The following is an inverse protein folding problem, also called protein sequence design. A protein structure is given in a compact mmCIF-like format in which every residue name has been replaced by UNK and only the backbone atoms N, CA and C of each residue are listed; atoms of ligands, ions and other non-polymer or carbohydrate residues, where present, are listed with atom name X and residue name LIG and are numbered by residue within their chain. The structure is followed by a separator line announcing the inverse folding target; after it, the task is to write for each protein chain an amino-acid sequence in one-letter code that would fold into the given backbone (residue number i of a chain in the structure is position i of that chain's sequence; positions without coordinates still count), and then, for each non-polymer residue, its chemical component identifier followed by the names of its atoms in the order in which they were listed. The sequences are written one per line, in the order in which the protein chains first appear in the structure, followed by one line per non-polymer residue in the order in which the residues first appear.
data_IF_159047557591
#
_entry.id   IF_159047557591
#
_cell.length_a   1.000
_cell.length_b   1.000
_cell.length_c   1.000
_cell.angle_alpha   90.00
_cell.angle_beta   90.00
_cell.angle_gamma   90.00
#
_symmetry.space_group_name_H-M   'P 1'
#
loop_
_entity.id
_entity.type
_entity.pdbx_description
1 polymer ?
#
# COMPACT_ATOMS: atom_id res chain seq x y z
N UNK A 1 67.03 36.58 24.92
CA UNK A 1 65.96 35.49 25.49
C UNK A 1 64.94 35.61 24.72
N UNK A 2 65.69 34.59 23.36
CA UNK A 2 64.87 34.68 21.96
C UNK A 2 65.18 33.42 21.41
N UNK A 3 66.10 32.67 21.40
CA UNK A 3 66.37 31.31 20.50
C UNK A 3 65.93 30.12 21.59
N UNK A 4 65.88 30.63 22.62
CA UNK A 4 65.11 29.01 23.05
C UNK A 4 63.56 28.88 22.65
N UNK A 5 62.68 29.96 22.92
CA UNK A 5 61.24 29.82 22.16
C UNK A 5 61.06 29.54 21.27
N UNK A 6 61.69 29.10 19.89
CA UNK A 6 61.61 28.56 18.58
C UNK A 6 61.97 27.24 18.72
N UNK A 7 63.09 26.83 19.55
CA UNK A 7 63.71 25.60 19.81
C UNK A 7 62.25 24.41 20.22
N UNK A 8 61.28 25.53 21.09
CA UNK A 8 60.58 24.55 22.07
C UNK A 8 59.34 24.54 20.93
N UNK A 9 59.05 24.90 20.46
CA UNK A 9 58.29 25.59 18.86
C UNK A 9 58.00 24.36 17.85
N UNK A 10 59.26 24.12 17.48
CA UNK A 10 59.74 22.76 16.59
C UNK A 10 59.70 21.57 17.09
N UNK A 11 59.90 21.66 18.45
CA UNK A 11 60.02 20.16 19.11
C UNK A 11 58.37 19.93 19.14
N UNK A 12 57.63 20.78 19.44
CA UNK A 12 55.84 20.78 19.33
C UNK A 12 55.30 20.32 18.29
N UNK A 13 55.78 20.70 17.70
CA UNK A 13 55.44 20.52 15.75
C UNK A 13 55.63 18.68 15.40
N UNK A 14 57.31 18.61 15.87
CA UNK A 14 57.80 17.49 15.79
C UNK A 14 56.76 16.15 16.06
N UNK A 15 56.25 16.26 17.54
CA UNK A 15 55.42 15.65 18.21
C UNK A 15 54.49 15.54 17.62
N UNK A 16 53.54 16.26 17.04
CA UNK A 16 52.20 16.65 16.41
C UNK A 16 52.44 15.17 14.91
N UNK A 17 53.43 15.53 14.33
CA UNK A 17 53.59 15.12 13.55
C UNK A 17 53.97 13.66 13.36
N UNK A 18 54.86 13.17 14.50
CA UNK A 18 54.52 12.28 14.94
C UNK A 18 53.32 11.00 15.14
N UNK A 19 52.50 11.96 16.66
CA UNK A 19 50.95 11.64 16.58
C UNK A 19 50.26 11.27 15.33
N UNK A 20 50.34 11.85 14.19
CA UNK A 20 49.78 12.07 13.04
C UNK A 20 50.09 10.43 12.07
N UNK A 21 51.35 10.27 11.96
CA UNK A 21 51.74 9.27 11.47
C UNK A 21 51.57 7.79 12.43
N UNK A 22 51.53 7.82 13.56
CA UNK A 22 50.73 6.86 14.48
C UNK A 22 48.99 6.61 14.24
N UNK A 23 48.85 7.92 14.33
CA UNK A 23 47.07 7.78 13.73
C UNK A 23 47.12 6.82 12.11
N UNK A 24 47.44 7.52 11.27
CA UNK A 24 47.75 7.22 9.77
C UNK A 24 47.69 5.48 10.04
N UNK A 25 48.84 4.73 10.42
CA UNK A 25 49.22 3.21 11.10
C UNK A 25 47.86 2.46 11.61
N UNK A 26 47.57 3.36 11.98
CA UNK A 26 46.42 2.83 12.92
C UNK A 26 45.41 2.29 12.29
N UNK A 27 44.86 3.43 11.27
CA UNK A 27 43.63 3.53 10.07
C UNK A 27 43.90 2.32 8.84
N UNK A 28 45.13 2.47 8.21
CA UNK A 28 45.98 1.58 7.78
C UNK A 28 45.67 0.13 8.31
N UNK A 29 45.94 -0.33 9.17
CA UNK A 29 45.72 -1.85 9.71
C UNK A 29 44.12 -2.05 9.72
N UNK A 30 43.54 -1.51 10.34
CA UNK A 30 42.45 -1.32 10.37
C UNK A 30 41.74 -2.44 8.83
N UNK A 31 42.24 -1.27 7.51
CA UNK A 31 41.55 -1.67 5.88
C UNK A 31 42.34 -2.66 5.78
N UNK A 32 43.28 -2.99 6.52
CA UNK A 32 44.15 -4.73 5.99
C UNK A 32 43.68 -5.74 6.85
N UNK A 33 42.69 -5.61 8.06
CA UNK A 33 41.99 -6.45 8.19
C UNK A 33 40.77 -6.63 7.52
N UNK A 34 40.00 -6.04 6.99
CA UNK A 34 38.93 -5.69 6.03
C UNK A 34 38.97 -6.64 4.72
N UNK A 35 40.18 -6.43 4.35
CA UNK A 35 40.34 -7.43 3.16
C UNK A 35 40.13 -8.87 2.96
N UNK A 36 39.94 -9.41 4.60
CA UNK A 36 40.46 -11.10 4.28
C UNK A 36 38.65 -11.71 3.70
N UNK A 37 38.44 -12.55 2.22
CA UNK A 37 37.84 -13.08 2.46
C UNK A 37 37.06 -14.27 3.38
N UNK A 38 36.10 -14.72 4.00
CA UNK A 38 36.11 -15.77 4.59
C UNK A 38 34.57 -16.67 4.15
N UNK A 39 34.75 -17.88 4.09
CA UNK A 39 34.11 -18.91 3.45
C UNK A 39 32.89 -18.82 4.21
N UNK A 40 31.73 -19.09 2.98
CA UNK A 40 30.88 -19.61 3.54
C UNK A 40 30.40 -21.28 4.64
N UNK A 41 29.26 -21.92 5.11
CA UNK A 41 28.78 -22.78 5.25
C UNK A 41 27.71 -23.38 6.44
N UNK A 42 26.32 -23.05 5.75
CA UNK A 42 25.64 -24.02 5.87
C UNK A 42 25.10 -24.56 7.52
N UNK A 43 24.09 -24.23 8.24
CA UNK A 43 22.99 -25.16 8.62
C UNK A 43 23.09 -25.97 10.04
N UNK A 44 21.77 -25.72 10.46
CA UNK A 44 21.13 -27.15 11.85
C UNK A 44 22.36 -26.67 13.01
N UNK A 45 20.93 -27.56 13.99
CA UNK A 45 20.92 -27.43 15.13
C UNK A 45 21.73 -26.44 16.35
N UNK A 46 21.42 -26.22 17.20
CA UNK A 46 20.69 -27.05 18.49
C UNK A 46 20.89 -27.75 19.50
N UNK A 47 20.52 -26.69 20.72
CA UNK A 47 20.81 -27.09 22.19
C UNK A 47 22.16 -27.08 23.29
N UNK A 48 22.41 -25.99 23.86
CA UNK A 48 22.41 -26.46 25.55
C UNK A 48 22.88 -24.96 25.70
N UNK A 49 22.48 -24.75 27.14
CA UNK A 49 23.09 -24.96 28.27
C UNK A 49 23.72 -24.14 29.23
N UNK A 50 23.55 -23.29 29.69
CA UNK A 50 23.99 -22.81 31.06
C UNK A 50 23.59 -23.51 32.60
N UNK A 51 23.84 -24.17 33.24
CA UNK A 51 23.70 -24.04 34.48
C UNK A 51 24.62 -22.90 35.06
N UNK A 52 24.35 -22.25 36.08
CA UNK A 52 24.47 -22.73 37.70
C UNK A 52 23.97 -21.24 38.80
N UNK A 53 23.18 -21.34 39.62
CA UNK A 53 22.69 -21.95 40.90
C UNK A 53 21.61 -21.07 41.29
N UNK A 54 20.84 -21.10 42.90
CA UNK A 54 20.47 -22.42 43.87
C UNK A 54 19.55 -22.84 44.40
N UNK A 55 19.46 -23.27 45.63
CA UNK A 55 18.71 -23.50 46.18
C UNK A 55 17.90 -22.78 46.91
N UNK A 56 16.88 -22.63 47.58
CA UNK A 56 16.53 -22.70 49.14
C UNK A 56 14.65 -23.11 49.10
N UNK A 57 14.56 -24.47 49.47
CA UNK A 57 13.46 -25.11 49.59
C UNK A 57 12.47 -24.47 51.02
N UNK A 58 11.20 -24.32 50.41
CA UNK A 58 10.24 -24.80 51.96
C UNK A 58 9.00 -25.45 51.63
N UNK A 59 9.16 -26.47 51.68
CA UNK A 59 7.65 -27.08 51.98
C UNK A 59 6.65 -26.85 53.95
N UNK A 60 5.85 -25.90 53.83
CA UNK A 60 5.33 -26.55 54.53
C UNK A 60 3.87 -27.05 53.87
N UNK A 61 3.43 -27.98 54.63
CA UNK A 61 2.02 -29.06 54.33
C UNK A 61 1.42 -28.85 55.58
N UNK A 62 0.25 -28.42 55.57
CA UNK A 62 -0.64 -28.37 56.31
C UNK A 62 -2.15 -28.66 56.19
N UNK A 63 -2.68 -30.22 56.85
CA UNK A 63 -4.11 -30.65 55.90
C UNK A 63 -5.19 -30.71 57.33
N UNK A 64 -6.29 -30.30 56.90
CA UNK A 64 -7.51 -30.40 58.41
C UNK A 64 -7.77 -30.14 59.72
N UNK A 65 -8.53 -28.90 59.70
CA UNK A 65 -9.41 -29.40 61.29
C UNK A 65 -10.47 -29.03 60.56
N UNK A 66 -11.87 -30.00 60.78
CA UNK A 66 -13.05 -29.37 60.40
C UNK A 66 -14.14 -29.36 61.82
N UNK A 67 -14.38 -27.84 61.57
CA UNK A 67 -15.38 -27.69 62.84
C UNK A 67 -17.00 -27.49 61.97
N UNK A 68 -18.32 -28.12 62.17
CA UNK A 68 -20.03 -27.80 61.65
C UNK A 68 -20.25 -26.67 62.14
N UNK A 69 -20.53 -26.40 61.13
CA UNK A 69 -21.62 -25.05 61.11
C UNK A 69 -22.04 -24.66 60.08
N UNK A 70 -23.80 -25.15 60.20
CA UNK A 70 -24.59 -25.21 59.35
C UNK A 70 -25.46 -23.84 58.41
N UNK A 71 -24.83 -23.78 57.59
CA UNK A 71 -25.67 -22.18 56.62
C UNK A 71 -25.69 -22.82 55.59
N UNK A 72 -27.24 -22.62 55.22
CA UNK A 72 -27.84 -22.74 54.12
C UNK A 72 -27.29 -22.57 52.60
N UNK A 73 -28.03 -23.74 51.94
CA UNK A 73 -27.68 -23.23 50.69
C UNK A 73 -28.43 -22.34 49.47
N UNK A 74 -28.04 -21.14 49.64
CA UNK A 74 -28.47 -20.37 48.48
C UNK A 74 -27.61 -20.53 47.16
N UNK A 75 -27.97 -20.96 46.57
CA UNK A 75 -28.18 -21.65 44.87
C UNK A 75 -27.72 -20.11 44.17
N UNK A 76 -26.72 -19.65 44.02
CA UNK A 76 -26.29 -18.48 43.77
C UNK A 76 -26.17 -18.83 42.05
N UNK A 77 -27.35 -18.41 41.74
CA UNK A 77 -27.10 -18.52 39.85
C UNK A 77 -25.65 -17.60 39.82
N UNK A 78 -24.98 -18.03 38.62
CA UNK A 78 -23.99 -17.63 38.23
C UNK A 78 -24.59 -16.45 36.86
N UNK A 79 -23.94 -15.25 37.04
CA UNK A 79 -24.49 -14.26 36.37
C UNK A 79 -24.34 -14.91 34.71
N UNK A 80 -25.15 -14.46 34.09
CA UNK A 80 -25.28 -15.05 32.43
C UNK A 80 -24.33 -14.34 31.69
N UNK A 81 -22.88 -15.43 31.40
CA UNK A 81 -21.32 -14.95 30.60
C UNK A 81 -22.32 -14.09 29.63
N UNK A 82 -21.66 -13.15 29.60
CA UNK A 82 -22.00 -11.63 28.25
C UNK A 82 -21.10 -12.70 26.83
N UNK A 83 -22.16 -12.94 25.94
CA UNK A 83 -20.95 -12.85 24.74
C UNK A 83 -20.49 -11.79 23.74
N UNK A 84 -19.67 -11.79 23.67
CA UNK A 84 -19.40 -11.30 22.52
C UNK A 84 -20.09 -10.45 21.28
N UNK A 85 -20.19 -9.79 20.79
CA UNK A 85 -21.75 -9.00 19.75
C UNK A 85 -20.46 -8.06 19.14
N UNK A 86 -21.26 -7.50 18.06
CA UNK A 86 -20.85 -6.48 17.03
C UNK A 86 -22.43 -6.11 16.81
N UNK A 87 -22.11 -4.46 16.55
CA UNK A 87 -22.78 -3.48 16.15
C UNK A 87 -22.82 -3.20 14.55
N UNK A 88 -23.94 -2.68 13.81
CA UNK A 88 -23.90 -2.58 12.41
C UNK A 88 -24.37 -1.50 11.79
N UNK A 89 -24.71 -0.68 10.73
CA UNK A 89 -25.03 0.38 10.44
C UNK A 89 -26.46 -0.55 9.30
N UNK A 90 -27.46 1.04 9.21
CA UNK A 90 -28.57 0.39 8.45
C UNK A 90 -28.35 -0.62 6.99
N UNK A 91 -26.70 0.53 6.64
CA UNK A 91 -25.98 -0.74 5.26
C UNK A 91 -25.22 -1.87 5.27
N UNK A 92 -25.22 -2.22 6.66
CA UNK A 92 -24.79 -3.47 7.21
C UNK A 92 -23.24 -3.49 7.46
N UNK A 93 -23.07 -2.60 7.20
CA UNK A 93 -21.53 -2.39 7.89
C UNK A 93 -21.01 -2.51 9.09
N UNK A 94 -19.71 -3.21 9.42
CA UNK A 94 -20.03 -3.47 11.10
C UNK A 94 -18.93 -2.55 11.68
N UNK A 95 -19.56 -1.30 12.70
CA UNK A 95 -19.17 0.01 13.15
C UNK A 95 -18.48 -0.31 14.65
N UNK A 96 -18.51 -1.40 15.35
CA UNK A 96 -17.80 -1.95 16.07
C UNK A 96 -18.06 -3.33 16.71
N UNK A 97 -17.01 -4.03 17.32
CA UNK A 97 -16.92 -5.00 18.24
C UNK A 97 -16.83 -5.11 20.26
N UNK A 98 -17.73 -6.04 20.27
CA UNK A 98 -17.99 -5.29 21.50
C UNK A 98 -17.46 -6.97 22.37
N UNK A 99 -16.49 -6.80 23.42
CA UNK A 99 -15.87 -8.19 24.06
C UNK A 99 -17.03 -8.80 25.33
N UNK A 100 -17.11 -9.93 25.88
CA UNK A 100 -17.53 -10.32 27.04
C UNK A 100 -17.35 -9.86 28.44
N UNK A 101 -16.16 -8.43 28.35
CA UNK A 101 -16.14 -7.74 28.96
C UNK A 101 -16.51 -6.24 28.86
N UNK A 102 -17.14 -6.04 27.93
CA UNK A 102 -18.08 -4.83 27.51
C UNK A 102 -17.36 -4.05 26.84
N UNK A 103 -16.10 -4.22 26.73
CA UNK A 103 -14.38 -3.61 25.62
C UNK A 103 -15.20 -3.07 24.57
N UNK A 104 -15.47 -2.04 24.13
CA UNK A 104 -15.78 -1.52 23.08
C UNK A 104 -14.43 -1.34 21.57
N UNK A 105 -14.17 -1.73 20.58
CA UNK A 105 -13.65 -1.80 19.60
C UNK A 105 -14.14 -1.11 18.28
N UNK A 106 -13.15 -0.46 17.90
CA UNK A 106 -13.81 0.63 16.44
C UNK A 106 -12.62 0.39 15.33
N UNK A 107 -12.74 0.86 14.36
CA UNK A 107 -12.61 1.24 13.39
C UNK A 107 -11.30 2.51 13.91
N UNK A 108 -9.94 2.38 13.74
CA UNK A 108 -9.23 3.53 13.76
C UNK A 108 -8.39 3.36 15.46
N UNK A 109 -9.10 2.35 16.27
CA UNK A 109 -8.77 2.18 17.21
C UNK A 109 -7.41 1.54 17.12
N UNK A 110 -6.78 1.92 17.95
CA UNK A 110 -4.97 1.06 18.61
C UNK A 110 -4.94 0.41 19.16
N UNK A 111 -4.51 -0.94 19.10
CA UNK A 111 -4.86 -2.35 20.02
C UNK A 111 -3.77 -3.22 20.05
N UNK A 112 -3.68 -4.25 21.00
CA UNK A 112 -2.69 -5.35 21.44
C UNK A 112 -3.65 -6.23 20.73
N UNK A 113 -2.84 -7.24 19.76
CA UNK A 113 -3.23 -8.65 19.58
C UNK A 113 -2.15 -9.67 19.92
N UNK A 114 -3.06 -10.89 20.76
CA UNK A 114 -2.40 -11.64 20.59
C UNK A 114 -1.19 -12.69 19.93
N UNK A 115 0.15 -12.32 20.13
CA UNK A 115 0.97 -13.70 19.59
C UNK A 115 0.59 -15.14 19.63
N UNK A 116 0.48 -15.48 18.37
CA UNK A 116 0.38 -17.32 18.49
C UNK A 116 1.38 -17.86 18.91
N UNK A 117 2.83 -17.67 19.37
CA UNK A 117 4.38 -17.99 20.08
C UNK A 117 3.70 -17.55 21.78
N UNK A 118 4.22 -18.41 22.13
CA UNK A 118 4.55 -18.02 24.02
C UNK A 118 5.45 -17.08 24.23
N UNK A 119 5.76 -16.36 25.43
CA UNK A 119 6.85 -15.56 25.38
C UNK A 119 6.97 -14.38 24.20
N UNK A 120 6.14 -14.36 22.99
CA UNK A 120 6.30 -13.43 22.63
C UNK A 120 5.56 -12.14 22.94
N UNK A 121 6.07 -10.64 22.74
CA UNK A 121 5.10 -9.75 23.28
C UNK A 121 3.88 -9.63 22.25
N UNK A 122 2.90 -8.97 22.84
CA UNK A 122 1.35 -8.55 21.97
C UNK A 122 1.32 -8.25 20.19
N UNK A 123 1.03 -8.44 19.56
CA UNK A 123 1.35 -7.56 18.25
C UNK A 123 1.16 -5.73 18.28
N UNK A 124 1.31 -4.87 18.20
CA UNK A 124 0.60 -3.61 17.97
C UNK A 124 -0.09 -3.10 16.58
N UNK A 125 -1.18 -2.81 16.38
CA UNK A 125 -2.15 -2.92 15.16
C UNK A 125 -3.04 -2.02 15.26
N UNK A 126 -3.59 -1.10 14.12
CA UNK A 126 -4.70 -0.24 14.06
C UNK A 126 -5.76 -0.95 13.68
N UNK A 127 -6.89 -1.11 13.75
CA UNK A 127 -7.70 -1.50 13.12
C UNK A 127 -8.55 -0.78 11.64
N UNK A 128 -8.29 -1.25 10.71
CA UNK A 128 -8.84 -0.81 9.59
C UNK A 128 -10.55 -0.85 9.58
N UNK A 129 -10.98 -2.70 9.47
CA UNK A 129 -12.75 -2.61 9.12
C UNK A 129 -12.55 -3.68 9.85
N UNK A 130 -14.12 -4.13 10.30
CA UNK A 130 -14.44 -5.57 10.44
C UNK A 130 -15.01 -6.47 9.25
N UNK A 131 -14.54 -7.77 8.91
CA UNK A 131 -15.39 -7.94 7.96
C UNK A 131 -15.54 -9.33 8.54
N UNK A 132 -17.13 -9.87 8.45
CA UNK A 132 -18.16 -11.14 8.32
C UNK A 132 -17.72 -12.23 7.38
N UNK A 133 -17.23 -13.50 7.70
CA UNK A 133 -16.86 -14.34 7.25
C UNK A 133 -18.45 -15.60 7.57
N UNK A 134 -19.74 -15.69 6.69
CA UNK A 134 -20.57 -16.67 6.97
C UNK A 134 -19.33 -18.01 6.14
N UNK A 135 -19.61 -18.86 7.15
CA UNK A 135 -18.88 -20.40 6.60
C UNK A 135 -19.59 -21.17 6.29
N UNK A 136 -19.79 -21.21 4.98
CA UNK A 136 -20.90 -21.92 3.88
C UNK A 136 -20.71 -23.13 3.57
N UNK A 137 -20.77 -24.13 4.78
CA UNK A 137 -20.32 -25.57 4.70
C UNK A 137 -21.49 -26.35 4.01
N UNK A 138 -21.96 -25.82 2.98
CA UNK A 138 -23.03 -26.38 2.00
C UNK A 138 -22.75 -26.36 0.80
N UNK A 139 -21.28 -26.96 0.02
CA UNK A 139 -21.73 -27.09 -1.41
C UNK A 139 -20.15 -27.93 -1.87
N UNK A 140 -19.48 -28.85 -1.04
CA UNK A 140 -18.51 -30.06 -2.01
C UNK A 140 -18.62 -31.14 -1.47
N UNK A 141 -19.41 -31.97 -1.99
CA UNK A 141 -20.03 -33.65 -1.82
C UNK A 141 -19.11 -33.68 -3.48
N UNK A 142 -17.75 -34.19 -3.19
CA UNK A 142 -17.40 -34.68 -4.64
C UNK A 142 -17.84 -36.26 -4.99
N UNK A 143 -18.71 -36.15 -5.85
CA UNK A 143 -18.62 -36.72 -6.89
C UNK A 143 -17.39 -38.00 -7.14
N UNK A 144 -17.28 -39.28 -6.64
CA UNK A 144 -16.65 -40.17 -7.28
C UNK A 144 -16.54 -40.77 -8.20
N UNK A 145 -15.43 -40.35 -9.31
CA UNK A 145 -15.28 -40.43 -10.62
C UNK A 145 -15.88 -42.36 -10.75
N UNK A 146 -16.69 -42.23 -11.58
CA UNK A 146 -17.45 -43.27 -12.46
C UNK A 146 -17.24 -43.53 -14.05
N UNK A 147 -16.33 -44.41 -14.29
CA UNK A 147 -16.00 -44.23 -15.93
C UNK A 147 -17.31 -44.43 -16.91
N UNK A 148 -17.82 -44.11 -17.97
CA UNK A 148 -17.61 -44.67 -19.29
C UNK A 148 -19.33 -45.08 -18.99
N UNK A 149 -20.17 -44.13 -20.24
CA UNK A 149 -20.20 -44.10 -21.97
C UNK A 149 -21.34 -42.77 -22.26
N UNK A 150 -21.52 -42.93 -23.55
CA UNK A 150 -22.52 -41.44 -23.89
C UNK A 150 -23.56 -42.60 -25.25
N UNK A 151 -24.35 -41.87 -25.84
CA UNK A 151 -25.87 -41.60 -25.30
C UNK A 151 -26.89 -41.80 -25.97
N UNK A 152 -28.26 -41.70 -25.44
CA UNK A 152 -29.64 -41.66 -26.35
C UNK A 152 -30.65 -40.93 -26.03
N UNK A 153 -31.09 -40.16 -27.10
CA UNK A 153 -31.73 -39.18 -27.19
C UNK A 153 -33.23 -39.45 -26.50
N UNK A 154 -33.95 -38.67 -26.74
CA UNK A 154 -35.14 -37.99 -26.98
C UNK A 154 -35.61 -36.59 -26.07
N UNK A 155 -36.23 -35.51 -27.07
CA UNK A 155 -37.34 -34.20 -26.22
C UNK A 155 -38.51 -35.20 -26.74
N UNK A 156 -39.70 -34.20 -26.25
CA UNK A 156 -39.46 -32.86 -26.05
C UNK A 156 -41.13 -32.39 -24.82
N UNK A 157 -41.35 -30.82 -24.86
CA UNK A 157 -42.75 -30.59 -24.33
C UNK A 157 -42.71 -30.64 -22.53
N UNK A 158 -43.12 -29.35 -22.06
CA UNK A 158 -43.90 -28.04 -22.42
C UNK A 158 -44.35 -27.49 -21.17
N UNK A 159 -44.77 -26.38 -21.25
CA UNK A 159 -46.14 -25.22 -20.61
C UNK A 159 -46.16 -25.36 -18.95
N UNK A 160 -46.28 -24.64 -18.50
CA UNK A 160 -46.86 -23.61 -17.65
C UNK A 160 -47.06 -23.62 -15.84
N UNK A 161 -47.17 -22.36 -15.52
CA UNK A 161 -47.01 -22.38 -14.00
C UNK A 161 -48.21 -22.20 -13.74
N UNK A 162 -47.80 -22.46 -11.57
CA UNK A 162 -49.07 -21.40 -11.27
C UNK A 162 -47.80 -20.40 -10.03
N UNK A 163 -48.23 -19.67 -9.46
CA UNK A 163 -48.97 -18.72 -8.85
C UNK A 163 -48.14 -18.90 -7.49
N UNK A 164 -47.62 -18.05 -6.80
CA UNK A 164 -47.51 -17.33 -5.30
C UNK A 164 -48.90 -17.86 -4.41
N UNK A 165 -47.88 -18.64 -3.72
CA UNK A 165 -48.71 -18.55 -1.88
C UNK A 165 -47.76 -17.68 -1.14
N UNK A 166 -48.43 -16.90 -0.47
CA UNK A 166 -47.30 -16.09 0.84
C UNK A 166 -47.45 -17.27 1.96
N UNK A 167 -46.58 -17.85 2.21
CA UNK A 167 -46.45 -17.99 4.33
C UNK A 167 -45.48 -17.20 4.51
N UNK A 168 -46.04 -16.49 6.05
CA UNK A 168 -44.93 -16.08 6.75
C UNK A 168 -44.32 -16.94 7.91
N UNK A 169 -43.46 -16.45 7.85
CA UNK A 169 -42.94 -16.95 9.28
C UNK A 169 -41.96 -18.43 9.30
N UNK A 170 -40.75 -18.51 9.13
CA UNK A 170 -39.52 -18.68 9.85
C UNK A 170 -38.36 -18.07 9.73
N UNK A 171 -37.83 -17.02 10.41
CA UNK A 171 -36.40 -16.20 9.80
C UNK A 171 -35.72 -17.48 10.68
N UNK A 172 -34.43 -17.56 9.60
CA UNK A 172 -33.49 -18.48 9.51
C UNK A 172 -32.95 -19.15 11.05
N UNK A 173 -33.36 -20.26 11.14
CA UNK A 173 -32.77 -20.63 11.92
C UNK A 173 -31.22 -20.81 12.26
N UNK A 174 -30.49 -20.60 13.44
CA UNK A 174 -29.02 -20.10 12.95
C UNK A 174 -28.00 -21.22 12.56
N UNK A 175 -27.73 -20.18 11.31
CA UNK A 175 -26.60 -21.58 10.91
C UNK A 175 -25.24 -20.95 11.91
N UNK A 176 -24.29 -21.51 11.38
CA UNK A 176 -22.84 -22.30 12.13
C UNK A 176 -22.04 -20.43 12.15
N UNK A 177 -21.87 -20.52 13.91
CA UNK A 177 -21.46 -19.37 13.87
C UNK A 177 -20.46 -18.60 12.37
N UNK A 178 -20.86 -16.89 12.03
CA UNK A 178 -20.51 -16.21 11.82
C UNK A 178 -18.60 -15.63 12.40
N UNK A 179 -17.82 -16.32 11.63
CA UNK A 179 -16.49 -15.51 11.75
C UNK A 179 -15.69 -13.87 12.03
N UNK A 180 -16.23 -13.35 12.53
CA UNK A 180 -15.38 -11.85 12.78
C UNK A 180 -14.21 -11.93 12.81
N UNK A 181 -13.82 -11.18 11.34
CA UNK A 181 -12.67 -10.80 11.13
C UNK A 181 -12.30 -9.18 11.31
N UNK A 182 -10.88 -8.60 11.15
CA UNK A 182 -10.22 -7.39 11.32
C UNK A 182 -9.53 -7.30 10.49
N UNK A 183 -9.33 -6.08 9.52
CA UNK A 183 -8.45 -6.05 9.02
C UNK A 183 -7.44 -4.73 9.58
N UNK A 184 -6.35 -5.06 9.86
CA UNK A 184 -5.14 -4.06 10.67
C UNK A 184 -4.15 -3.63 10.14
N UNK A 185 -3.51 -2.73 10.08
CA UNK A 185 -2.33 -2.19 10.09
C UNK A 185 -1.37 -2.35 11.07
N UNK A 186 -0.13 -2.80 10.76
CA UNK A 186 1.31 -2.89 11.65
C UNK A 186 1.73 -2.10 12.08
N UNK A 187 1.91 -2.02 13.34
CA UNK A 187 3.41 -1.07 14.35
C UNK A 187 4.24 -1.96 14.23
N UNK A 188 5.77 -1.65 14.07
CA UNK A 188 6.71 -2.79 13.98
C UNK A 188 7.69 -1.70 15.40
N UNK A 189 7.63 -2.55 16.43
CA UNK A 189 8.61 -2.28 17.60
C UNK A 189 10.32 -2.14 16.81
N UNK A 190 11.12 -1.26 17.61
CA UNK A 190 12.54 -1.40 17.18
C UNK A 190 13.10 -2.38 16.78
N UNK A 191 13.05 -3.08 17.90
CA UNK A 191 13.37 -4.72 17.78
C UNK A 191 13.02 -5.91 16.51
N UNK A 192 11.89 -5.44 15.93
CA UNK A 192 11.38 -5.82 14.69
C UNK A 192 12.02 -5.40 13.55
N UNK A 193 12.55 -4.28 13.34
CA UNK A 193 12.93 -3.61 12.45
C UNK A 193 14.74 -4.20 12.50
N UNK A 194 15.10 -4.59 10.63
CA UNK A 194 16.65 -5.13 11.05
C UNK A 194 17.24 -4.06 11.44
N UNK A 195 18.73 -4.50 12.40
CA UNK A 195 19.81 -3.76 13.12
C UNK A 195 20.47 -2.60 12.01
N UNK A 196 20.20 -2.91 10.41
CA UNK A 196 21.03 -2.11 9.48
C UNK A 196 20.46 -0.99 9.44
N UNK A 197 18.84 -1.03 9.27
CA UNK A 197 17.72 -0.11 8.99
C UNK A 197 18.00 1.09 9.71
N UNK A 198 17.64 0.55 11.08
CA UNK A 198 17.91 0.85 12.60
C UNK A 198 19.20 1.84 12.96
N UNK A 199 20.65 1.33 12.47
CA UNK A 199 21.31 2.23 12.59
C UNK A 199 21.62 2.75 11.57
N UNK A 200 21.36 3.22 10.12
CA UNK A 200 21.13 4.24 9.39
C UNK A 200 20.25 5.40 9.88
N UNK A 201 19.02 5.11 10.42
CA UNK A 201 18.27 5.68 11.08
C UNK A 201 19.39 6.76 12.39
N UNK A 202 19.59 6.09 12.95
CA UNK A 202 20.24 6.47 14.28
C UNK A 202 21.33 6.96 13.86
N UNK A 203 22.16 6.98 12.64
CA UNK A 203 22.77 8.14 11.96
C UNK A 203 22.39 9.70 11.17
N UNK A 204 21.52 9.11 10.62
CA UNK A 204 20.13 10.33 9.89
C UNK A 204 20.21 11.59 10.91
N UNK A 205 19.51 10.68 12.08
CA UNK A 205 18.77 11.77 13.35
C UNK A 205 20.58 12.11 13.96
N UNK A 206 21.92 12.10 13.73
CA UNK A 206 22.92 12.80 14.34
C UNK A 206 23.19 13.44 13.01
N UNK A 207 23.14 13.38 12.26
CA UNK A 207 23.55 14.01 10.59
C UNK A 207 22.23 15.24 11.03
N UNK A 208 21.16 14.77 10.92
CA UNK A 208 20.16 16.42 11.19
C UNK A 208 19.81 17.19 12.20
N UNK A 209 20.74 16.75 13.37
CA UNK A 209 20.84 17.30 14.53
C UNK A 209 21.67 18.61 14.67
N UNK A 210 22.10 19.06 13.78
CA UNK A 210 23.14 20.54 13.92
C UNK A 210 23.11 20.82 14.61
N UNK A 211 22.12 21.19 15.70
CA UNK A 211 21.64 21.77 16.71
C UNK A 211 22.09 21.20 18.06
N UNK A 212 23.29 20.26 18.14
CA UNK A 212 23.61 19.25 18.91
C UNK A 212 22.47 19.27 20.69
N UNK A 213 21.07 19.38 19.80
CA UNK A 213 20.01 19.18 20.58
C UNK A 213 19.79 17.58 21.71
N UNK A 214 19.14 17.54 22.81
CA UNK A 214 19.39 16.23 23.06
C UNK A 214 17.84 15.56 22.37
N UNK A 215 17.96 14.58 21.25
CA UNK A 215 16.84 13.72 21.33
C UNK A 215 16.03 13.34 22.04
N UNK A 216 14.80 13.05 22.16
CA UNK A 216 13.87 12.54 23.27
C UNK A 216 14.11 11.18 23.13
N UNK A 217 14.98 10.29 22.52
CA UNK A 217 15.45 9.18 22.30
C UNK A 217 16.60 8.63 22.76
N UNK A 218 17.25 9.47 23.27
CA UNK A 218 18.06 8.96 24.51
C UNK A 218 18.22 8.88 25.76
N UNK A 219 16.67 8.95 26.52
CA UNK A 219 15.86 7.97 27.37
C UNK A 219 15.83 7.08 27.24
N UNK A 220 16.18 5.74 27.37
CA UNK A 220 15.77 3.64 27.07
C UNK A 220 14.54 4.21 27.26
N UNK A 221 14.01 4.69 28.21
CA UNK A 221 12.28 4.24 28.61
C UNK A 221 11.38 4.94 26.88
N UNK A 222 11.66 6.19 26.59
CA UNK A 222 10.63 6.72 25.78
C UNK A 222 11.38 6.17 23.91
N UNK A 223 12.49 5.51 24.21
CA UNK A 223 13.38 4.98 23.12
C UNK A 223 12.39 3.68 22.62
N UNK A 224 12.35 3.07 23.50
CA UNK A 224 11.33 1.52 23.77
C UNK A 224 9.99 1.80 22.97
N UNK A 225 9.66 3.00 23.23
CA UNK A 225 7.57 3.37 23.00
C UNK A 225 7.33 3.82 21.52
N UNK A 226 8.92 4.03 20.81
CA UNK A 226 9.02 4.33 19.50
C UNK A 226 8.39 3.19 18.38
N UNK A 227 7.41 3.32 17.75
CA UNK A 227 7.36 2.32 16.62
C UNK A 227 7.27 2.77 15.43
N UNK A 228 7.11 1.74 14.49
CA UNK A 228 6.97 2.26 12.62
C UNK A 228 5.72 1.62 12.73
N UNK A 229 4.97 2.61 11.79
CA UNK A 229 3.64 2.19 11.38
C UNK A 229 3.90 1.62 9.65
N UNK A 230 3.09 0.52 9.40
CA UNK A 230 3.47 -0.12 7.89
C UNK A 230 1.83 0.09 7.01
N UNK A 231 2.00 0.28 6.03
CA UNK A 231 1.09 0.03 4.97
C UNK A 231 0.89 -1.64 4.89
N UNK A 232 1.17 -2.51 5.21
CA UNK A 232 0.75 -3.65 5.40
C UNK A 232 -0.40 -4.03 5.64
N UNK A 233 -1.32 -4.69 5.42
CA UNK A 233 -2.37 -5.27 6.09
C UNK A 233 -2.77 -5.99 6.20
N UNK A 234 -3.11 -6.96 7.51
CA UNK A 234 -3.14 -8.49 7.78
C UNK A 234 -4.55 -8.84 8.52
N UNK A 235 -5.20 -10.01 8.53
CA UNK A 235 -6.64 -10.03 8.82
C UNK A 235 -6.58 -11.35 9.93
N UNK A 236 -6.97 -10.86 11.04
CA UNK A 236 -7.30 -11.20 12.13
C UNK A 236 -8.38 -11.52 12.82
N UNK A 237 -8.94 -12.82 13.64
CA UNK A 237 -10.22 -13.06 14.32
C UNK A 237 -10.33 -11.81 15.38
N UNK A 238 -11.57 -11.29 15.63
CA UNK A 238 -11.92 -10.54 16.52
C UNK A 238 -11.24 -10.83 18.27
N UNK A 239 -11.76 -12.07 18.15
CA UNK A 239 -11.37 -12.86 19.84
C UNK A 239 -9.53 -12.98 19.71
N UNK A 240 -9.16 -12.48 18.74
CA UNK A 240 -7.39 -12.46 19.11
C UNK A 240 -6.99 -11.04 20.05
N UNK A 241 -8.15 -9.54 19.94
CA UNK A 241 -7.61 -8.76 20.87
C UNK A 241 -7.47 -8.63 22.67
N UNK A 242 -6.35 -8.03 22.96
CA UNK A 242 -6.48 -8.53 23.93
C UNK A 242 -6.00 -7.04 24.83
N UNK A 243 -6.69 -5.84 24.64
CA UNK A 243 -6.62 -4.58 24.89
C UNK A 243 -6.78 -3.19 23.51
N UNK A 244 -6.88 -2.11 24.20
CA UNK A 244 -6.40 -1.30 23.86
C UNK A 244 -4.98 -0.30 24.25
N UNK A 245 -4.75 0.69 23.11
CA UNK A 245 -3.23 1.07 23.23
C UNK A 245 -3.44 2.48 22.42
N UNK A 246 -2.67 3.54 22.82
CA UNK A 246 -2.84 4.50 22.64
C UNK A 246 -1.41 5.22 21.69
N UNK A 247 -1.93 5.57 20.81
CA UNK A 247 -0.18 5.59 19.34
C UNK A 247 -0.25 6.73 19.05
N UNK A 248 0.37 7.98 19.10
CA UNK A 248 0.07 9.20 18.61
C UNK A 248 0.89 9.56 17.52
N UNK A 249 0.81 10.06 16.70
CA UNK A 249 1.91 10.95 15.42
C UNK A 249 2.31 11.72 15.72
N UNK A 250 3.80 11.94 15.64
CA UNK A 250 4.77 13.44 15.41
C UNK A 250 5.55 13.32 14.23
N UNK A 251 5.02 14.77 13.75
CA UNK A 251 5.64 15.24 12.40
C UNK A 251 7.58 14.59 11.97
N UNK A 252 8.41 14.82 13.10
CA UNK A 252 9.82 14.50 13.39
C UNK A 252 9.85 14.29 14.87
N UNK A 253 11.52 14.00 14.85
CA UNK A 253 12.05 13.69 16.57
C UNK A 253 12.01 14.85 17.11
N UNK A 254 11.97 16.05 16.81
CA UNK A 254 11.81 17.21 17.72
C UNK A 254 10.22 17.57 18.44
N UNK A 255 9.60 16.97 17.68
CA UNK A 255 7.53 17.09 17.92
C UNK A 255 7.84 15.98 19.06
N UNK A 256 8.36 15.20 18.77
CA UNK A 256 8.33 13.81 19.87
C UNK A 256 8.20 14.16 21.14
N UNK A 257 9.10 15.40 21.59
CA UNK A 257 9.78 15.75 22.70
C UNK A 257 8.63 16.19 23.59
N UNK A 258 7.07 16.04 22.83
CA UNK A 258 6.31 16.36 23.88
C UNK A 258 5.10 14.98 24.51
N UNK A 259 5.93 14.08 23.73
CA UNK A 259 5.23 12.21 24.04
C UNK A 259 5.60 11.91 25.65
N UNK A 260 4.61 11.67 26.31
CA UNK A 260 4.84 11.58 27.46
C UNK A 260 4.54 9.65 28.14
N UNK A 261 5.70 9.07 28.18
CA UNK A 261 5.37 7.59 28.61
C UNK A 261 4.70 7.01 29.84
N UNK A 262 4.12 6.49 28.96
CA UNK A 262 3.07 5.52 30.24
C UNK A 262 2.71 4.06 29.54
N UNK A 263 2.59 3.24 30.22
CA UNK A 263 2.17 1.66 30.22
C UNK A 263 1.40 1.72 28.84
N UNK A 264 0.83 2.16 28.32
CA UNK A 264 -0.21 1.85 27.24
C UNK A 264 0.12 2.77 26.17
N UNK A 265 0.95 3.88 25.97
CA UNK A 265 1.32 4.83 24.94
C UNK A 265 2.46 4.27 24.56
N UNK A 266 2.13 4.58 23.19
CA UNK A 266 3.43 4.71 22.10
C UNK A 266 3.19 5.68 21.23
N UNK A 267 4.36 5.84 20.62
CA UNK A 267 4.49 7.00 19.18
C UNK A 267 5.11 6.10 18.13
N UNK A 268 4.91 6.90 16.76
CA UNK A 268 5.68 7.07 15.46
C UNK A 268 5.56 8.14 14.99
N UNK A 269 6.95 8.12 14.58
CA UNK A 269 7.11 9.33 12.95
C UNK A 269 7.26 9.01 11.89
N UNK A 270 7.94 7.98 11.54
CA UNK A 270 8.36 7.05 10.37
C UNK A 270 7.66 5.35 10.23
N UNK A 271 7.33 5.57 8.60
CA UNK A 271 7.09 3.96 8.34
C UNK A 271 8.01 3.25 8.37
N UNK A 272 7.31 2.01 7.87
CA UNK A 272 8.44 0.52 7.69
C UNK A 272 8.01 0.24 6.56
N UNK A 273 8.27 -0.24 5.92
CA UNK A 273 8.01 -1.17 4.62
C UNK A 273 8.91 -2.16 4.64
N UNK A 274 8.21 -3.85 5.41
CA UNK A 274 9.40 -4.87 5.34
C UNK A 274 9.69 -5.89 4.19
N UNK A 275 9.03 -5.36 3.20
CA UNK A 275 9.24 -6.18 1.63
C UNK A 275 10.86 -5.43 1.31
N UNK A 276 10.45 -3.93 1.02
CA UNK A 276 11.70 -3.27 0.62
C UNK A 276 12.75 -2.67 1.76
N UNK A 277 12.81 -3.30 3.55
CA UNK A 277 13.39 -2.87 4.11
C UNK A 277 13.58 -1.48 4.27
N UNK A 278 12.76 -0.30 4.08
CA UNK A 278 12.87 1.32 4.01
C UNK A 278 11.70 1.31 4.78
N UNK A 279 12.51 2.87 5.38
CA UNK A 279 11.93 4.05 6.24
C UNK A 279 11.40 4.77 5.29
N UNK A 280 9.74 5.25 5.70
CA UNK A 280 9.29 6.43 4.90
C UNK A 280 8.89 7.21 5.67
N UNK A 281 9.03 8.36 5.49
CA UNK A 281 8.32 9.86 6.13
C UNK A 281 6.48 9.14 6.55
N UNK A 282 5.98 9.48 6.69
CA UNK A 282 4.41 9.37 7.14
C UNK A 282 3.68 10.08 6.51
N UNK A 283 4.48 11.29 6.15
CA UNK A 283 3.71 12.58 5.39
C UNK A 283 4.70 12.66 4.11
N UNK A 284 3.60 12.84 3.18
CA UNK A 284 4.75 13.01 1.65
C UNK A 284 5.94 14.24 1.27
N UNK A 285 6.51 13.62 1.38
CA UNK A 285 7.97 14.76 1.48
C UNK A 285 8.43 15.52 0.21
N UNK A 286 8.88 16.40 -0.18
CA UNK A 286 9.62 16.80 -1.26
C UNK A 286 10.81 17.19 -0.36
N UNK A 287 11.68 16.16 -1.70
CA UNK A 287 13.30 15.91 -1.09
C UNK A 287 13.75 17.19 -2.13
N UNK A 288 14.77 17.60 -1.42
CA UNK A 288 15.72 18.61 -2.31
C UNK A 288 17.37 18.56 -2.23
N UNK A 289 17.98 18.06 -3.13
CA UNK A 289 19.38 18.23 -3.13
C UNK A 289 19.87 17.40 -4.81
N UNK A 290 20.83 17.52 -5.16
CA UNK A 290 21.63 17.01 -6.45
C UNK A 290 21.22 15.74 -7.03
N UNK A 291 20.75 14.84 -6.14
CA UNK A 291 20.35 13.47 -6.40
C UNK A 291 18.78 13.53 -6.57
N UNK A 292 18.00 14.47 -6.54
CA UNK A 292 16.39 14.77 -6.69
C UNK A 292 16.33 15.44 -7.25
N UNK A 293 16.99 16.47 -8.27
CA UNK A 293 16.78 17.58 -8.83
C UNK A 293 17.45 17.20 -9.81
N UNK A 294 16.48 17.62 -11.25
CA UNK A 294 17.12 17.70 -12.61
C UNK A 294 18.31 19.00 -12.67
N UNK A 295 19.48 18.46 -13.62
CA UNK A 295 20.24 18.89 -14.00
C UNK A 295 19.69 20.19 -15.09
N UNK A 296 19.29 21.09 -14.65
CA UNK A 296 19.17 22.19 -15.69
C UNK A 296 19.91 22.21 -16.76
N UNK A 297 19.58 22.12 -17.99
CA UNK A 297 20.46 22.48 -19.15
C UNK A 297 20.66 24.18 -19.42
N UNK A 298 21.71 24.00 -20.24
CA UNK A 298 22.68 25.86 -20.04
C UNK A 298 21.46 26.32 -21.76
N UNK A 299 21.52 27.58 -20.83
CA UNK A 299 20.23 28.76 -21.68
C UNK A 299 20.87 28.97 -23.02
N UNK A 300 20.16 28.03 -23.83
CA UNK A 300 20.53 28.44 -25.61
C UNK A 300 20.00 30.16 -25.69
N UNK A 301 20.26 30.22 -27.17
CA UNK A 301 20.24 31.52 -27.72
C UNK A 301 18.51 30.99 -28.25
N UNK A 302 17.83 32.06 -28.47
CA UNK A 302 16.52 31.66 -29.61
C UNK A 302 16.83 31.16 -30.79
N UNK A 303 16.01 30.23 -31.86
CA UNK A 303 16.30 29.82 -32.93
C UNK A 303 16.57 31.01 -33.75
N UNK A 304 16.81 31.03 -35.02
CA UNK A 304 16.88 32.07 -35.63
C UNK A 304 15.15 31.85 -36.37
N UNK A 305 14.36 33.14 -36.60
CA UNK A 305 12.90 32.78 -37.45
C UNK A 305 13.38 32.33 -38.78
N UNK A 306 14.18 32.25 -39.67
CA UNK A 306 14.47 31.20 -40.70
C UNK A 306 14.90 29.96 -40.58
N UNK A 307 15.00 29.45 -39.37
CA UNK A 307 14.73 27.62 -39.33
C UNK A 307 13.73 26.81 -39.26
N UNK A 308 13.69 25.88 -39.96
CA UNK A 308 12.85 24.71 -40.16
C UNK A 308 11.72 24.84 -38.87
N UNK A 309 10.12 25.17 -38.84
CA UNK A 309 9.52 25.15 -38.04
C UNK A 309 8.86 23.46 -37.41
N UNK A 310 9.60 22.72 -38.18
CA UNK A 310 9.17 21.00 -38.23
C UNK A 310 10.60 20.30 -37.57
N UNK A 311 10.61 20.07 -36.95
CA UNK A 311 11.96 19.37 -36.29
C UNK A 311 11.73 18.23 -36.52
N UNK A 312 12.97 16.96 -36.72
CA UNK A 312 13.18 15.64 -37.21
C UNK A 312 12.40 14.51 -36.08
N UNK A 313 11.39 15.18 -35.13
CA UNK A 313 10.81 14.40 -34.18
C UNK A 313 9.15 14.71 -33.95
N UNK A 314 8.71 15.44 -35.12
CA UNK A 314 7.11 16.15 -35.31
C UNK A 314 6.91 16.16 -36.93
N UNK A 315 5.46 16.04 -36.72
CA UNK A 315 5.27 16.19 -38.22
C UNK A 315 4.31 16.86 -38.45
N UNK A 316 4.11 17.93 -39.13
CA UNK A 316 2.90 19.07 -39.20
C UNK A 316 2.05 18.40 -40.00
N UNK A 317 0.98 18.16 -38.91
CA UNK A 317 -0.48 17.77 -39.56
C UNK A 317 -1.64 19.00 -39.61
N UNK A 318 -1.24 19.93 -38.87
CA UNK A 318 -2.15 21.42 -39.29
C UNK A 318 -1.39 22.64 -38.68
N UNK A 319 -1.86 23.30 -40.21
CA UNK A 319 -1.32 25.02 -40.02
C UNK A 319 -2.70 25.89 -39.99
N UNK A 320 -2.49 26.30 -38.63
CA UNK A 320 -3.45 27.36 -38.40
C UNK A 320 -3.63 29.01 -39.46
N UNK A 321 -4.13 29.59 -39.92
CA UNK A 321 -4.49 30.41 -40.70
C UNK A 321 -5.78 30.40 -42.43
N UNK A 322 -5.86 28.87 -42.28
CA UNK A 322 -7.81 29.12 -42.97
C UNK A 322 -8.29 29.80 -42.94
N UNK A 323 -9.37 30.41 -43.83
CA UNK A 323 -10.54 31.19 -43.30
C UNK A 323 -11.85 30.11 -42.99
N UNK A 324 -12.14 30.37 -41.76
CA UNK A 324 -13.57 29.42 -41.02
C UNK A 324 -14.57 29.54 -41.91
N UNK A 325 -14.88 30.80 -42.89
CA UNK A 325 -16.04 30.34 -43.54
C UNK A 325 -15.72 29.55 -45.15
N UNK A 326 -14.67 29.37 -45.17
CA UNK A 326 -14.07 28.50 -46.61
C UNK A 326 -13.74 26.76 -45.75
N UNK A 327 -13.43 26.79 -45.01
CA UNK A 327 -12.98 25.47 -44.08
C UNK A 327 -14.79 25.37 -43.86
N UNK A 328 -15.17 26.19 -43.28
CA UNK A 328 -16.47 25.05 -42.75
C UNK A 328 -17.30 25.41 -44.16
N UNK A 329 -17.24 25.65 -45.28
CA UNK A 329 -17.95 25.41 -46.56
C UNK A 329 -17.34 24.19 -47.00
N UNK A 330 -15.93 23.78 -46.93
CA UNK A 330 -15.12 22.61 -47.59
C UNK A 330 -15.29 21.15 -46.53
N UNK A 331 -15.63 21.66 -45.11
CA UNK A 331 -16.01 20.47 -44.04
C UNK A 331 -17.31 20.10 -44.41
N UNK A 332 -18.14 21.18 -44.75
CA UNK A 332 -19.91 20.51 -45.15
C UNK A 332 -19.81 19.77 -46.32
N UNK A 333 -18.84 20.55 -47.38
CA UNK A 333 -19.10 19.35 -48.67
C UNK A 333 -18.12 18.05 -48.53
N UNK A 334 -17.03 18.30 -47.84
CA UNK A 334 -16.63 16.63 -46.93
C UNK A 334 -17.97 16.07 -46.57
N UNK A 335 -17.87 16.28 -45.65
CA UNK A 335 -19.24 15.06 -45.05
C UNK A 335 -20.30 15.15 -45.43
N UNK A 336 -21.23 15.94 -46.60
CA UNK A 336 -22.11 15.19 -47.80
C UNK A 336 -21.41 14.39 -48.64
N UNK A 337 -20.10 14.34 -49.05
CA UNK A 337 -19.79 13.38 -49.55
C UNK A 337 -19.48 12.08 -49.16
N UNK A 338 -19.18 12.12 -47.57
CA UNK A 338 -18.99 10.62 -46.70
C UNK A 338 -20.77 10.48 -46.09
N UNK A 339 -21.44 11.51 -46.53
CA UNK A 339 -23.10 10.73 -46.30
C UNK A 339 -23.53 9.91 -47.46
N UNK A 340 -23.21 10.97 -48.92
CA UNK A 340 -23.42 9.96 -49.75
C UNK A 340 -23.20 9.12 -49.81
N UNK A 341 -21.41 8.71 -49.58
CA UNK A 341 -21.08 7.15 -49.42
C UNK A 341 -22.03 6.52 -48.29
N UNK A 342 -21.87 6.55 -47.37
CA UNK A 342 -23.12 6.24 -46.26
C UNK A 342 -23.75 5.28 -46.49
N UNK A 343 -25.20 6.49 -47.39
CA UNK A 343 -26.46 5.90 -47.57
C UNK A 343 -26.19 5.00 -48.98
N UNK A 344 -24.94 5.15 -49.51
CA UNK A 344 -24.62 3.96 -51.04
C UNK A 344 -24.38 2.68 -50.30
N UNK A 345 -23.22 2.34 -49.15
CA UNK A 345 -22.47 1.49 -48.73
C UNK A 345 -23.89 0.99 -47.86
N UNK A 346 -24.42 1.15 -46.53
CA UNK A 346 -25.23 1.14 -45.70
C UNK A 346 -26.71 0.98 -45.86
N UNK A 347 -27.03 1.15 -47.14
CA UNK A 347 -28.33 1.26 -47.86
C UNK A 347 -29.55 2.16 -47.00
N UNK A 348 -29.48 2.88 -46.11
CA UNK A 348 -29.83 4.26 -45.43
C UNK A 348 -29.66 4.98 -45.33
N UNK A 349 -30.80 5.96 -44.92
CA UNK A 349 -30.42 7.45 -44.79
C UNK A 349 -29.60 7.93 -42.98
N UNK A 350 -29.58 6.80 -42.15
CA UNK A 350 -29.24 6.82 -41.10
C UNK A 350 -27.51 6.47 -41.06
N UNK A 351 -27.38 5.66 -42.23
CA UNK A 351 -25.94 5.37 -42.39
C UNK A 351 -24.87 6.45 -42.84
N UNK A 352 -25.86 7.32 -43.78
CA UNK A 352 -25.31 8.52 -44.60
C UNK A 352 -25.30 9.45 -43.34
N UNK A 353 -26.05 9.68 -42.19
CA UNK A 353 -25.79 10.76 -41.08
C UNK A 353 -24.97 10.14 -40.32
N UNK A 354 -24.50 9.13 -39.82
CA UNK A 354 -23.90 8.11 -38.85
C UNK A 354 -22.33 8.36 -39.72
N UNK A 355 -22.04 8.16 -41.00
CA UNK A 355 -20.68 8.62 -41.50
C UNK A 355 -20.58 9.97 -41.82
N UNK A 356 -21.37 10.58 -42.04
CA UNK A 356 -21.54 12.68 -41.77
C UNK A 356 -20.99 12.71 -40.84
N UNK A 357 -21.48 12.59 -39.38
CA UNK A 357 -21.38 12.76 -38.16
C UNK A 357 -19.68 12.67 -37.24
N UNK A 358 -19.14 11.82 -38.13
CA UNK A 358 -18.02 11.00 -37.41
C UNK A 358 -17.02 11.79 -37.33
N UNK A 359 -16.08 12.05 -36.28
CA UNK A 359 -14.89 12.86 -36.00
C UNK A 359 -13.70 12.35 -37.01
N UNK A 360 -13.69 10.83 -37.49
CA UNK A 360 -12.90 9.95 -38.45
C UNK A 360 -13.18 10.97 -39.81
N UNK A 361 -14.20 11.29 -40.08
CA UNK A 361 -14.55 12.02 -41.57
C UNK A 361 -13.93 13.21 -41.52
N UNK A 362 -14.33 13.97 -40.21
CA UNK A 362 -13.58 15.23 -40.21
C UNK A 362 -12.14 15.39 -39.83
N UNK A 363 -11.66 14.76 -39.49
CA UNK A 363 -10.05 14.18 -39.36
C UNK A 363 -9.69 13.83 -40.73
N UNK A 364 -9.92 13.05 -41.57
CA UNK A 364 -9.86 12.73 -42.92
C UNK A 364 -9.61 14.16 -44.03
N UNK A 365 -10.75 14.82 -43.77
CA UNK A 365 -10.80 16.08 -44.92
C UNK A 365 -10.08 17.43 -44.14
N UNK A 366 -9.41 17.25 -42.77
CA UNK A 366 -8.51 18.50 -42.20
C UNK A 366 -7.28 17.77 -42.91
N UNK A 367 -7.02 16.42 -42.96
CA UNK A 367 -5.53 15.72 -43.27
C UNK A 367 -5.11 16.03 -44.69
N UNK A 368 -6.44 15.45 -45.65
CA UNK A 368 -6.41 15.81 -46.99
C UNK A 368 -6.45 17.33 -47.25
N UNK A 369 -6.97 18.03 -46.57
CA UNK A 369 -7.18 19.99 -46.83
C UNK A 369 -5.41 20.01 -46.50
N UNK A 370 -4.68 19.32 -45.48
CA UNK A 370 -3.30 20.26 -45.39
C UNK A 370 -2.42 19.20 -46.31
N UNK A 371 -2.57 18.02 -46.93
CA UNK A 371 -1.68 17.16 -48.15
C UNK A 371 -2.21 17.90 -49.46
N UNK A 372 -2.47 18.64 -49.48
CA UNK A 372 -3.38 19.44 -50.39
C UNK A 372 -2.63 20.79 -50.83
N UNK A 373 -1.92 20.78 -49.67
CA UNK A 373 -1.16 22.39 -49.59
C UNK A 373 -2.52 23.83 -49.45
N UNK A 374 -3.89 23.30 -48.48
CA UNK A 374 -5.05 23.86 -48.16
C UNK A 374 -5.59 24.65 -49.47
N UNK A 375 -5.69 24.09 -50.89
CA UNK A 375 -6.39 24.14 -51.37
C UNK A 375 -7.38 23.02 -51.46
N UNK A 376 -8.30 23.99 -51.48
CA UNK A 376 -10.44 23.26 -51.07
C UNK A 376 -10.47 22.14 -52.10
N UNK A 377 -10.09 22.69 -53.42
CA UNK A 377 -10.49 21.92 -54.69
C UNK A 377 -9.87 20.72 -54.88
N UNK A 378 -8.89 20.91 -54.76
CA UNK A 378 -7.78 19.73 -55.04
C UNK A 378 -7.82 18.61 -53.99
N UNK A 379 -8.16 19.45 -52.80
CA UNK A 379 -8.57 18.65 -51.29
C UNK A 379 -9.97 17.44 -51.54
N UNK A 380 -11.24 18.10 -52.29
CA UNK A 380 -12.57 17.82 -52.55
C UNK A 380 -12.31 16.63 -53.40
N UNK A 381 -10.95 17.06 -54.33
CA UNK A 381 -10.45 16.01 -55.59
C UNK A 381 -10.23 14.47 -54.79
N UNK A 382 -9.58 14.94 -54.08
CA UNK A 382 -9.04 13.48 -53.63
C UNK A 382 -10.10 13.15 -52.63
N UNK A 383 -10.74 13.81 -52.07
CA UNK A 383 -11.48 13.03 -50.90
C UNK A 383 -12.75 12.30 -51.86
N UNK A 384 -13.09 12.65 -52.90
CA UNK A 384 -14.17 11.75 -53.79
C UNK A 384 -13.66 10.39 -54.20
N UNK A 385 -12.15 10.28 -54.35
CA UNK A 385 -11.65 8.90 -54.61
C UNK A 385 -11.74 7.63 -53.21
N UNK A 386 -11.97 8.61 -51.54
CA UNK A 386 -11.93 8.20 -50.47
C UNK A 386 -12.68 8.80 -49.68
N UNK A 387 -14.22 9.08 -49.64
CA UNK A 387 -15.03 9.99 -48.59
C UNK A 387 -15.07 9.52 -47.60
N UNK A 388 -14.97 8.06 -47.01
CA UNK A 388 -14.99 7.65 -45.66
C UNK A 388 -13.98 7.02 -45.52
N UNK A 389 -12.81 7.34 -44.48
CA UNK A 389 -11.33 6.41 -44.59
C UNK A 389 -12.16 4.92 -43.86
N UNK A 390 -10.65 4.13 -44.66
CA UNK A 390 -10.99 2.93 -43.65
C UNK A 390 -11.03 2.96 -42.12
N UNK A 391 -12.19 2.54 -41.39
CA UNK A 391 -12.11 2.70 -40.06
C UNK A 391 -10.89 1.91 -39.41
N UNK A 392 -10.65 2.71 -38.20
CA UNK A 392 -9.84 1.23 -37.19
C UNK A 392 -11.15 0.39 -36.38
N UNK A 393 -11.69 -0.17 -37.38
CA UNK A 393 -12.76 -0.98 -36.50
C UNK A 393 -12.14 -1.80 -35.41
N UNK A 394 -11.78 -0.97 -34.08
CA UNK A 394 -12.14 -1.47 -32.90
C UNK A 394 -14.01 -1.65 -32.28
N UNK A 395 -14.82 -2.05 -32.80
CA UNK A 395 -15.64 -2.80 -32.23
C UNK A 395 -15.22 -3.96 -31.51
N UNK A 396 -15.40 -3.84 -30.12
CA UNK A 396 -15.36 -5.19 -29.45
C UNK A 396 -16.67 -6.17 -29.82
N UNK A 397 -16.19 -6.96 -30.43
CA UNK A 397 -17.58 -7.83 -30.51
C UNK A 397 -18.63 -7.83 -29.42
N UNK A 398 -20.20 -8.39 -29.57
CA UNK A 398 -21.10 -8.62 -28.24
C UNK A 398 -20.44 -9.36 -27.19
N UNK A 399 -19.48 -10.38 -27.83
CA UNK A 399 -19.03 -11.38 -26.84
C UNK A 399 -17.78 -10.76 -26.02
N UNK A 400 -17.29 -9.75 -26.15
CA UNK A 400 -16.34 -8.70 -25.69
C UNK A 400 -16.58 -7.79 -25.17
N UNK A 401 -17.88 -7.37 -24.66
CA UNK A 401 -18.54 -5.96 -24.30
C UNK A 401 -19.54 -7.12 -22.75
N UNK A 402 -20.11 -8.58 -22.78
CA UNK A 402 -20.35 -8.58 -21.85
C UNK A 402 -19.53 -9.78 -21.00
#
# INVERSE_FOLDING_TARGET
MTADKDKDKDKEKDRDRDRDREREKRDKARESENSRPRRSCTLEGGAKNYAESDHSEDEDNDNNSATAEESTKKNKKKPPKKKSRYERTDTGEITSYITEDDVVYRPGDCVYIESRRPNTPYFICSIQDFKLVHNSQACCRSPTPALCDPPACSLPVASQPPQHLSEAGRGPVGSKRDHLLMNVKWYYRQSEVPDSVYQHLVQDRHNENDSGRELVITDPVIKNRELFISDYVDTYHAAALRGKCNISHFSDIFAAREFKARVDSFFYILGYNPETRRLNSTQGEIRVGPSHQAKLPDLQPFPSPDGDTVTQHEELVWMPGVNDCDLLMYLRAARSMAAFAGMCDGGSTEDGCVAASRDDTTLNALNTLHESGYDAGKALQRLVKKPVPKLIEKCWTEDEVE
#
